data_IF_811097735721
#
_entry.id   IF_811097735721
#
_cell.length_a   1.000
_cell.length_b   1.000
_cell.length_c   1.000
_cell.angle_alpha   90.00
_cell.angle_beta   90.00
_cell.angle_gamma   90.00
#
_symmetry.space_group_name_H-M   'P 1'
#
loop_
_entity.id
_entity.type
_entity.pdbx_description
1 polymer ?
#
# COMPACT_ATOMS: atom_id res chain seq x y z
N UNK A 1 -38.02 12.20 -38.09
CA UNK A 1 -37.47 10.73 -39.21
C UNK A 1 -37.63 9.72 -39.41
N UNK A 2 -38.86 9.40 -38.65
CA UNK A 2 -39.29 7.73 -38.79
C UNK A 2 -40.71 7.77 -38.80
N UNK A 3 -41.23 7.98 -39.88
CA UNK A 3 -42.58 8.08 -40.14
C UNK A 3 -43.27 7.24 -41.21
N UNK A 4 -42.71 6.12 -41.01
CA UNK A 4 -43.18 4.62 -41.50
C UNK A 4 -42.72 3.53 -40.89
N UNK A 5 -43.69 1.97 -40.76
CA UNK A 5 -43.18 1.03 -40.40
C UNK A 5 -41.77 0.39 -40.60
N UNK A 6 -40.66 0.26 -41.68
CA UNK A 6 -39.58 0.31 -41.49
C UNK A 6 -39.01 1.47 -40.47
N UNK A 7 -38.92 2.67 -40.92
CA UNK A 7 -38.39 3.29 -39.56
C UNK A 7 -38.47 2.62 -38.33
N UNK A 8 -39.46 2.44 -37.71
CA UNK A 8 -40.35 2.13 -36.36
C UNK A 8 -39.35 0.46 -36.22
N UNK A 9 -39.29 -0.23 -37.40
CA UNK A 9 -38.87 -1.57 -36.64
C UNK A 9 -37.24 -1.08 -36.55
N UNK A 10 -36.59 -0.50 -37.74
CA UNK A 10 -34.97 -0.31 -37.25
C UNK A 10 -34.48 0.41 -36.07
N UNK A 11 -35.61 1.41 -35.85
CA UNK A 11 -35.53 1.93 -34.17
C UNK A 11 -35.53 0.83 -33.31
N UNK A 12 -36.47 0.05 -32.95
CA UNK A 12 -37.15 -0.73 -32.31
C UNK A 12 -35.45 -1.66 -32.16
N UNK A 13 -35.11 -2.13 -33.62
CA UNK A 13 -33.87 -3.07 -33.57
C UNK A 13 -32.52 -2.15 -32.86
N UNK A 14 -32.34 -1.12 -33.45
CA UNK A 14 -31.31 -0.43 -32.30
C UNK A 14 -31.52 -0.26 -31.05
N UNK A 15 -32.77 0.08 -30.61
CA UNK A 15 -32.70 0.18 -29.09
C UNK A 15 -32.44 -0.69 -28.10
N UNK A 16 -33.09 -2.53 -28.68
CA UNK A 16 -33.09 -3.60 -28.03
C UNK A 16 -31.49 -3.85 -28.25
N UNK A 17 -30.61 -3.45 -29.27
CA UNK A 17 -29.48 -4.10 -29.17
C UNK A 17 -28.68 -3.20 -28.45
N UNK A 18 -29.10 -1.89 -28.25
CA UNK A 18 -28.09 -0.94 -27.52
C UNK A 18 -28.32 -0.95 -25.82
N UNK A 19 -29.77 -1.30 -25.36
CA UNK A 19 -30.02 -0.67 -24.05
C UNK A 19 -29.21 -2.09 -23.18
N UNK A 20 -29.61 -3.41 -23.55
CA UNK A 20 -28.43 -4.48 -23.08
C UNK A 20 -27.21 -4.02 -23.23
N UNK A 21 -26.55 -3.81 -23.69
CA UNK A 21 -24.99 -3.19 -23.77
C UNK A 21 -24.76 -1.69 -22.84
N UNK A 22 -25.69 -0.82 -22.78
CA UNK A 22 -25.28 0.12 -21.59
C UNK A 22 -25.94 -0.66 -20.47
N UNK A 23 -26.64 -1.39 -20.30
CA UNK A 23 -27.00 -2.06 -18.92
C UNK A 23 -25.34 -2.98 -18.46
N UNK A 24 -25.07 -3.66 -19.55
CA UNK A 24 -24.35 -4.42 -19.41
C UNK A 24 -22.63 -3.47 -18.79
N UNK A 25 -22.69 -2.51 -19.80
CA UNK A 25 -21.51 -1.63 -19.36
C UNK A 25 -21.53 -1.35 -18.26
N UNK A 26 -22.90 -0.81 -17.66
CA UNK A 26 -22.81 -0.17 -16.20
C UNK A 26 -22.93 -1.07 -15.31
N UNK A 27 -23.48 -2.27 -15.48
CA UNK A 27 -23.52 -3.61 -14.23
C UNK A 27 -21.73 -3.87 -13.99
N UNK A 28 -20.92 -4.12 -15.18
CA UNK A 28 -19.96 -4.28 -14.98
C UNK A 28 -18.59 -2.88 -14.34
N UNK A 29 -18.93 -1.84 -14.59
CA UNK A 29 -18.16 -0.75 -14.03
C UNK A 29 -18.80 -1.04 -12.66
N UNK A 30 -20.11 -0.73 -12.34
CA UNK A 30 -20.54 -0.45 -10.99
C UNK A 30 -19.90 -1.69 -9.84
N UNK A 31 -20.48 -2.88 -10.39
CA UNK A 31 -20.38 -4.03 -9.78
C UNK A 31 -18.60 -4.00 -9.71
N UNK A 32 -17.81 -4.54 -10.64
CA UNK A 32 -16.65 -4.89 -10.89
C UNK A 32 -16.06 -3.85 -10.07
N UNK A 33 -15.96 -2.48 -10.18
CA UNK A 33 -15.40 -1.66 -9.23
C UNK A 33 -15.73 -1.80 -7.67
N UNK A 34 -16.55 -2.03 -7.51
CA UNK A 34 -16.74 -2.18 -5.85
C UNK A 34 -16.40 -4.13 -5.43
N UNK A 35 -16.25 -4.71 -6.35
CA UNK A 35 -16.11 -5.96 -6.03
C UNK A 35 -14.44 -5.92 -5.78
N UNK A 36 -14.07 -5.23 -7.04
CA UNK A 36 -12.50 -5.32 -7.17
C UNK A 36 -11.71 -4.02 -5.84
N UNK A 37 -12.50 -3.26 -5.62
CA UNK A 37 -11.49 -2.08 -4.55
C UNK A 37 -12.01 -3.47 -3.03
N UNK A 38 -12.75 -4.14 -2.86
CA UNK A 38 -13.07 -4.49 -1.56
C UNK A 38 -11.80 -5.62 -1.51
N UNK A 39 -12.09 -6.62 -2.63
CA UNK A 39 -10.78 -7.57 -3.02
C UNK A 39 -9.33 -7.03 -2.93
N UNK A 40 -9.29 -6.29 -3.10
CA UNK A 40 -7.70 -5.34 -2.92
C UNK A 40 -7.20 -4.98 -1.67
N UNK A 41 -8.88 -4.30 -1.16
CA UNK A 41 -8.32 -3.55 0.28
C UNK A 41 -8.31 -4.46 1.49
N UNK A 42 -9.14 -5.72 1.15
CA UNK A 42 -8.61 -7.08 1.81
C UNK A 42 -7.18 -7.42 1.97
N UNK A 43 -7.09 -7.34 1.00
CA UNK A 43 -5.89 -8.35 0.42
C UNK A 43 -4.53 -7.30 0.79
N UNK A 44 -4.66 -5.62 1.13
CA UNK A 44 -3.31 -4.71 1.51
C UNK A 44 -3.65 -4.69 3.02
N UNK A 45 -4.73 -4.52 3.50
CA UNK A 45 -5.29 -5.20 5.08
C UNK A 45 -4.04 -6.53 5.38
N UNK A 46 -4.34 -7.49 5.02
CA UNK A 46 -3.73 -8.94 5.32
C UNK A 46 -2.18 -8.67 4.67
N UNK A 47 -1.58 -8.02 3.68
CA UNK A 47 -0.68 -8.29 3.79
C UNK A 47 0.11 -7.05 4.79
N UNK A 48 -0.87 -5.50 4.54
CA UNK A 48 -0.26 -4.86 6.18
C UNK A 48 -0.12 -5.34 7.34
N UNK A 49 -0.92 -5.93 7.73
CA UNK A 49 -1.05 -7.39 9.11
C UNK A 49 0.32 -8.12 8.79
N UNK A 50 0.75 -8.94 7.78
CA UNK A 50 1.58 -9.74 7.59
C UNK A 50 3.30 -9.12 7.96
N UNK A 51 3.00 -7.95 7.26
CA UNK A 51 4.27 -6.86 7.72
C UNK A 51 4.56 -6.54 8.96
N UNK A 52 3.34 -6.10 9.82
CA UNK A 52 3.49 -5.91 10.89
C UNK A 52 4.06 -6.55 11.85
N UNK A 53 3.58 -8.16 11.73
CA UNK A 53 4.33 -9.08 12.66
C UNK A 53 5.55 -9.86 11.75
N UNK A 54 5.92 -9.25 10.62
CA UNK A 54 7.41 -9.43 10.42
C UNK A 54 8.33 -8.43 11.29
N UNK A 55 7.48 -6.96 11.00
CA UNK A 55 8.44 -5.97 11.92
C UNK A 55 8.37 -6.13 13.30
N UNK A 56 7.52 -6.55 13.74
CA UNK A 56 7.52 -7.51 15.67
C UNK A 56 8.49 -8.05 15.46
N UNK A 57 8.74 -9.10 14.68
CA UNK A 57 9.82 -10.01 14.69
C UNK A 57 11.35 -9.68 14.56
N UNK A 58 11.32 -8.92 13.69
CA UNK A 58 13.08 -7.74 13.45
C UNK A 58 13.18 -7.65 14.30
N UNK A 59 12.39 -6.84 15.62
CA UNK A 59 12.63 -5.93 16.56
C UNK A 59 13.23 -6.40 17.47
N UNK A 60 12.53 -7.43 18.03
CA UNK A 60 12.14 -8.44 19.02
C UNK A 60 13.46 -9.83 19.01
N UNK A 61 13.78 -9.86 17.74
CA UNK A 61 15.35 -10.36 16.89
C UNK A 61 16.29 -9.74 17.64
N UNK A 62 16.47 -8.29 16.83
CA UNK A 62 17.29 -7.47 17.95
C UNK A 62 17.87 -6.93 18.73
N UNK A 63 16.92 -7.42 19.83
CA UNK A 63 16.99 -6.84 20.74
C UNK A 63 17.56 -7.98 21.61
N UNK A 64 16.81 -9.08 21.24
CA UNK A 64 17.43 -10.75 21.66
C UNK A 64 19.07 -10.89 21.60
N UNK A 65 19.19 -10.41 20.36
CA UNK A 65 20.64 -10.10 19.66
C UNK A 65 21.45 -9.47 20.54
N UNK A 66 20.98 -7.85 21.04
CA UNK A 66 21.95 -7.08 21.27
C UNK A 66 21.98 -7.52 22.93
N UNK A 67 20.92 -8.30 23.31
CA UNK A 67 20.72 -8.87 24.82
C UNK A 67 21.89 -9.91 25.20
N UNK A 68 21.95 -10.63 24.27
CA UNK A 68 22.86 -10.83 23.76
C UNK A 68 24.06 -10.84 24.10
N UNK A 69 24.48 -9.85 23.55
CA UNK A 69 25.77 -9.38 24.15
C UNK A 69 25.60 -8.59 25.71
N UNK A 70 24.81 -7.85 26.29
CA UNK A 70 24.67 -7.58 27.40
C UNK A 70 24.98 -8.73 28.26
N UNK A 71 24.49 -9.61 28.34
CA UNK A 71 24.97 -11.07 28.93
C UNK A 71 26.41 -11.41 29.29
N UNK A 72 27.32 -11.09 28.16
CA UNK A 72 28.10 -11.51 27.64
C UNK A 72 29.27 -12.02 28.96
N UNK A 73 29.78 -12.49 29.87
CA UNK A 73 30.93 -12.56 30.48
C UNK A 73 31.89 -11.99 30.62
N UNK A 74 32.60 -12.12 29.28
CA UNK A 74 33.71 -10.96 28.90
C UNK A 74 33.17 -9.75 28.67
N UNK A 75 32.37 -9.09 28.79
CA UNK A 75 31.92 -7.70 28.54
C UNK A 75 31.35 -6.84 29.75
N UNK A 76 30.81 -8.08 30.73
CA UNK A 76 30.24 -7.82 32.14
C UNK A 76 31.80 -7.76 33.17
N UNK A 77 32.65 -8.45 32.29
CA UNK A 77 33.74 -8.03 33.41
C UNK A 77 34.63 -6.92 33.21
N UNK A 78 34.35 -6.64 31.75
CA UNK A 78 35.58 -5.72 31.65
C UNK A 78 34.31 -4.40 32.26
N UNK A 79 32.99 -4.27 32.23
CA UNK A 79 32.73 -3.10 32.57
C UNK A 79 32.66 -3.16 34.13
N UNK A 80 32.68 -4.51 34.59
CA UNK A 80 33.03 -4.37 36.44
C UNK A 80 34.00 -4.07 36.70
N UNK A 81 35.46 -4.30 35.76
CA UNK A 81 36.96 -3.64 36.43
C UNK A 81 36.68 -2.05 35.72
N UNK A 82 36.43 -2.02 34.93
CA UNK A 82 36.68 -0.42 34.52
C UNK A 82 35.62 0.49 35.49
N UNK A 83 34.39 -0.08 36.47
CA UNK A 83 34.05 0.26 37.44
C UNK A 83 34.07 0.77 38.64
N UNK A 84 35.85 -0.33 38.93
CA UNK A 84 36.53 -0.11 39.94
C UNK A 84 37.30 1.12 40.20
N UNK A 85 37.33 2.03 39.47
CA UNK A 85 38.26 3.57 39.16
C UNK A 85 37.61 4.18 40.10
N UNK A 86 36.26 3.66 40.67
CA UNK A 86 35.03 4.79 41.10
C UNK A 86 34.60 4.47 42.70
N UNK A 87 35.64 2.97 42.92
CA UNK A 87 35.71 2.82 44.80
C UNK A 87 36.29 3.96 45.49
N UNK A 88 37.35 4.39 45.16
CA UNK A 88 37.87 5.25 45.76
C UNK A 88 37.78 6.74 46.06
N UNK A 89 37.08 7.44 45.02
CA UNK A 89 36.40 8.17 44.47
C UNK A 89 35.21 8.75 45.30
N UNK A 90 35.12 10.31 45.62
CA UNK A 90 33.90 10.81 45.75
C UNK A 90 33.47 11.09 45.07
N UNK A 91 31.61 11.08 44.41
CA UNK A 91 30.68 11.45 43.46
C UNK A 91 31.49 12.83 42.94
N UNK A 92 31.83 13.56 43.16
CA UNK A 92 31.66 15.35 43.13
C UNK A 92 33.09 15.08 42.30
N UNK A 93 34.01 14.73 42.62
CA UNK A 93 35.62 13.63 42.09
C UNK A 93 35.29 13.66 41.06
N UNK A 94 34.13 12.12 40.62
CA UNK A 94 34.04 11.25 40.01
C UNK A 94 33.91 12.32 38.25
N UNK A 95 32.15 12.81 38.72
CA UNK A 95 31.46 13.91 38.17
C UNK A 95 32.69 14.83 37.45
N UNK A 96 33.75 15.40 38.01
CA UNK A 96 34.79 16.35 37.51
C UNK A 96 35.37 15.77 36.56
N UNK A 97 36.23 14.46 37.07
CA UNK A 97 36.93 13.82 35.82
C UNK A 97 35.93 13.51 34.55
N UNK A 98 34.66 13.11 34.56
CA UNK A 98 34.07 13.14 34.40
C UNK A 98 33.57 13.95 32.43
N UNK A 99 33.66 15.45 33.19
CA UNK A 99 32.98 16.80 32.65
C UNK A 99 34.24 17.21 32.11
N UNK A 100 35.41 16.62 32.64
CA UNK A 100 36.98 16.99 32.03
C UNK A 100 36.96 16.71 30.64
N UNK A 101 36.47 15.42 30.82
CA UNK A 101 37.11 14.34 29.28
C UNK A 101 35.61 15.38 28.57
N UNK A 102 34.60 15.13 28.99
CA UNK A 102 33.56 15.81 27.79
C UNK A 102 33.52 17.05 27.55
N UNK A 103 33.90 17.76 28.19
CA UNK A 103 34.58 19.13 27.82
C UNK A 103 35.71 19.99 26.27
N UNK A 104 36.63 18.48 26.37
CA UNK A 104 37.58 18.22 25.31
C UNK A 104 37.04 17.37 24.66
N UNK A 105 36.32 16.42 24.46
CA UNK A 105 35.55 15.56 23.68
C UNK A 105 35.64 16.01 22.17
N UNK A 106 34.56 16.79 21.77
CA UNK A 106 34.52 17.56 20.53
C UNK A 106 35.40 18.06 19.81
N UNK A 107 36.71 18.09 20.36
CA UNK A 107 37.68 18.62 19.79
C UNK A 107 38.96 17.57 19.49
N UNK A 108 38.73 16.10 20.22
CA UNK A 108 39.57 15.60 20.00
C UNK A 108 39.39 14.99 18.69
N UNK A 109 40.33 14.53 18.24
CA UNK A 109 40.95 13.52 16.72
C UNK A 109 40.56 12.44 17.61
N UNK A 110 40.16 11.36 16.15
CA UNK A 110 40.17 9.90 16.75
C UNK A 110 41.44 9.67 16.38
N UNK A 111 42.88 9.92 17.02
CA UNK A 111 44.20 9.56 17.02
C UNK A 111 44.33 10.01 18.27
N UNK A 112 43.72 10.79 19.31
CA UNK A 112 44.21 11.10 20.53
C UNK A 112 44.17 9.74 21.63
N UNK A 113 45.12 10.02 22.08
CA UNK A 113 45.16 8.86 23.41
C UNK A 113 43.77 8.38 23.89
N UNK A 114 42.94 9.11 23.99
CA UNK A 114 41.74 8.62 24.89
C UNK A 114 40.58 8.27 23.98
N UNK A 115 40.49 8.84 23.16
CA UNK A 115 40.01 8.27 21.50
C UNK A 115 40.37 6.72 21.60
N UNK A 116 41.62 6.66 21.05
CA UNK A 116 42.06 5.47 20.92
C UNK A 116 42.10 4.23 22.14
N UNK A 117 41.89 4.68 23.31
CA UNK A 117 41.89 3.83 24.22
C UNK A 117 40.57 3.16 24.74
N UNK A 118 39.79 3.96 24.10
CA UNK A 118 38.07 4.06 23.71
C UNK A 118 38.00 3.01 22.70
N UNK A 119 38.03 2.89 21.76
CA UNK A 119 37.88 2.44 20.21
C UNK A 119 38.90 1.40 20.03
N UNK A 120 40.44 0.96 20.80
CA UNK A 120 41.02 -0.17 20.61
C UNK A 120 41.16 -1.17 21.84
N UNK A 121 40.62 -0.67 22.74
CA UNK A 121 40.56 -1.92 23.67
C UNK A 121 39.73 -3.12 23.19
N UNK A 122 40.16 -3.64 24.24
CA UNK A 122 39.13 -5.77 23.89
C UNK A 122 38.07 -5.74 23.63
N UNK A 123 37.14 -4.90 24.60
CA UNK A 123 35.77 -4.35 24.19
C UNK A 123 35.25 -3.61 22.70
N UNK A 124 36.27 -2.85 22.41
CA UNK A 124 35.80 -2.05 21.42
C UNK A 124 36.05 -2.69 19.76
N UNK A 125 37.34 -3.80 20.41
CA UNK A 125 37.49 -5.02 18.59
C UNK A 125 36.61 -5.96 18.88
N UNK A 126 36.22 -6.44 20.36
CA UNK A 126 34.90 -7.37 20.10
C UNK A 126 33.59 -7.16 19.66
N UNK A 127 33.15 -5.65 19.85
CA UNK A 127 31.75 -5.17 19.33
C UNK A 127 32.33 -4.29 18.02
N UNK A 128 33.30 -4.45 17.23
CA UNK A 128 33.59 -3.94 15.85
C UNK A 128 33.50 -5.51 15.48
N UNK A 129 34.20 -6.48 15.49
CA UNK A 129 33.86 -7.88 15.11
C UNK A 129 32.46 -7.75 14.95
N UNK A 130 31.59 -7.80 16.12
CA UNK A 130 30.07 -8.37 15.88
C UNK A 130 29.61 -7.65 15.21
N UNK A 131 29.38 -5.90 15.12
CA UNK A 131 29.19 -4.58 13.98
C UNK A 131 29.72 -5.57 12.64
N UNK A 132 30.55 -6.07 13.03
CA UNK A 132 30.94 -6.44 11.21
C UNK A 132 30.35 -7.94 10.64
N UNK A 133 30.25 -8.71 11.34
CA UNK A 133 29.92 -9.97 11.08
C UNK A 133 28.04 -9.72 10.62
N UNK A 134 27.25 -8.91 11.61
CA UNK A 134 25.87 -7.99 11.10
C UNK A 134 25.86 -7.39 10.07
N UNK A 135 26.85 -7.04 9.22
CA UNK A 135 26.77 -5.99 8.64
C UNK A 135 26.59 -4.52 8.44
N UNK A 136 25.99 -4.00 7.32
CA UNK A 136 25.38 -2.70 7.35
C UNK A 136 24.62 -2.35 8.43
N UNK A 137 24.01 -3.14 9.07
CA UNK A 137 22.31 -2.82 10.04
C UNK A 137 23.02 -2.10 11.07
N UNK A 138 24.03 -2.07 11.80
CA UNK A 138 24.67 -1.70 12.86
C UNK A 138 25.75 -0.67 12.38
N UNK A 139 24.95 0.98 12.28
CA UNK A 139 25.86 1.92 12.20
C UNK A 139 27.08 2.01 13.12
N UNK A 140 26.59 1.68 14.74
CA UNK A 140 27.74 2.38 15.59
C UNK A 140 27.02 0.92 16.79
N UNK A 141 27.98 1.04 17.86
CA UNK A 141 28.03 0.32 18.88
C UNK A 141 28.89 0.97 19.93
N UNK A 142 28.16 1.13 21.37
CA UNK A 142 29.31 1.41 21.99
C UNK A 142 28.30 0.90 23.62
N UNK A 143 29.53 1.01 24.72
CA UNK A 143 29.07 0.81 25.95
C UNK A 143 29.62 1.44 26.63
N UNK A 144 28.40 2.16 28.00
CA UNK A 144 28.75 2.62 28.62
C UNK A 144 29.18 2.40 30.35
N UNK A 145 30.06 2.93 31.37
CA UNK A 145 29.67 2.42 32.17
C UNK A 145 28.58 2.51 33.59
N UNK A 146 28.76 2.39 34.91
CA UNK A 146 27.35 2.56 35.74
C UNK A 146 27.24 4.49 35.59
N UNK A 147 28.21 4.99 35.36
CA UNK A 147 27.81 6.57 35.31
C UNK A 147 27.62 7.83 34.09
N UNK A 148 27.69 6.49 33.09
CA UNK A 148 27.57 7.49 31.91
C UNK A 148 28.24 7.70 30.94
N UNK A 149 29.72 7.38 31.64
CA UNK A 149 31.20 7.31 31.15
C UNK A 149 31.29 6.54 29.98
N UNK A 150 31.47 6.66 28.50
CA UNK A 150 31.70 5.67 27.28
C UNK A 150 33.05 4.80 27.75
N UNK A 151 33.19 3.85 27.72
CA UNK A 151 34.12 2.47 28.26
C UNK A 151 34.49 1.91 26.96
N UNK A 152 34.13 1.74 25.72
CA UNK A 152 34.04 0.99 24.32
C UNK A 152 33.24 1.86 23.82
N UNK A 153 33.48 1.60 22.52
CA UNK A 153 33.09 2.19 21.18
C UNK A 153 33.58 1.39 19.70
N UNK A 154 32.64 1.95 18.93
CA UNK A 154 33.54 1.12 17.60
C UNK A 154 34.00 2.38 16.65
N UNK A 155 33.99 3.06 16.98
CA UNK A 155 33.83 5.07 16.59
C UNK A 155 33.82 5.64 17.98
N UNK A 156 34.55 7.12 16.66
CA UNK A 156 33.89 7.98 18.16
C UNK A 156 32.42 8.35 18.17
N UNK A 157 32.25 8.53 19.06
CA UNK A 157 30.67 9.32 19.62
C UNK A 157 30.76 10.53 19.87
N UNK A 158 29.34 11.27 19.69
CA UNK A 158 29.05 12.62 19.51
C UNK A 158 29.42 12.73 20.89
N UNK A 159 29.51 12.08 22.28
CA UNK A 159 29.91 12.93 23.08
C UNK A 159 30.60 11.63 24.14
N UNK A 160 30.83 12.54 25.25
CA UNK A 160 31.71 10.71 26.33
C UNK A 160 31.18 10.64 27.08
N UNK A 161 29.98 11.51 27.56
CA UNK A 161 28.78 11.39 28.73
C UNK A 161 27.71 11.47 28.57
N UNK A 162 27.00 10.46 28.76
CA UNK A 162 26.01 10.11 28.32
C UNK A 162 24.63 9.68 29.06
N UNK A 163 25.26 9.85 30.41
CA UNK A 163 24.14 9.92 31.87
C UNK A 163 23.28 10.96 31.80
N UNK A 164 23.44 12.27 31.54
CA UNK A 164 22.51 13.13 30.93
C UNK A 164 21.61 13.07 29.62
N UNK A 165 21.75 12.13 28.80
CA UNK A 165 20.70 11.67 27.69
C UNK A 165 19.56 10.91 27.90
N UNK A 166 18.27 10.92 27.41
CA UNK A 166 17.01 10.55 28.47
C UNK A 166 17.35 9.22 27.63
N UNK A 167 18.00 8.39 26.76
CA UNK A 167 17.90 6.86 26.45
C UNK A 167 18.97 6.30 27.27
N UNK A 168 19.58 7.04 28.16
CA UNK A 168 20.31 6.34 29.04
C UNK A 168 19.80 5.99 30.54
N UNK A 169 19.44 7.48 30.96
CA UNK A 169 18.34 7.68 32.18
C UNK A 169 17.20 6.52 32.01
N UNK A 170 16.54 6.27 31.29
CA UNK A 170 15.40 5.19 31.08
C UNK A 170 15.92 3.99 30.84
N UNK A 171 17.17 3.70 30.25
CA UNK A 171 17.91 2.22 29.98
C UNK A 171 17.81 1.45 31.58
N UNK A 172 18.84 3.03 32.21
CA UNK A 172 19.25 2.82 33.65
C UNK A 172 17.94 2.35 34.51
N UNK A 173 17.07 3.30 34.13
CA UNK A 173 16.06 3.12 35.76
C UNK A 173 16.28 2.97 36.80
N UNK A 174 17.04 4.19 37.26
CA UNK A 174 17.53 4.13 38.53
C UNK A 174 17.98 2.74 39.19
N UNK A 175 19.17 2.05 38.50
CA UNK A 175 19.86 1.09 38.58
C UNK A 175 19.29 -0.41 38.61
N UNK A 176 17.69 -0.34 38.26
CA UNK A 176 17.47 -1.38 38.06
C UNK A 176 17.24 -1.95 36.80
N UNK A 177 17.45 -1.13 35.54
CA UNK A 177 17.68 -1.59 33.93
C UNK A 177 16.24 -1.86 33.40
N UNK A 178 16.13 -1.11 32.20
CA UNK A 178 14.68 -1.43 31.60
C UNK A 178 15.32 -1.42 30.21
N UNK A 179 14.74 -2.32 28.97
CA UNK A 179 15.46 -1.87 27.52
C UNK A 179 14.50 -0.90 27.12
N UNK A 180 15.29 0.21 26.41
CA UNK A 180 15.04 1.00 26.06
C UNK A 180 14.74 1.38 24.64
N UNK A 181 14.22 1.48 23.66
CA UNK A 181 14.19 1.61 22.06
C UNK A 181 13.63 3.25 22.06
N UNK A 182 14.83 3.57 21.25
CA UNK A 182 14.71 5.33 21.05
C UNK A 182 13.04 5.45 20.02
N UNK A 183 12.86 7.03 19.66
CA UNK A 183 12.20 6.74 18.42
C UNK A 183 13.25 6.94 17.20
N UNK A 184 12.53 7.02 16.01
CA UNK A 184 13.67 7.08 14.92
C UNK A 184 13.81 8.31 14.85
N UNK A 185 15.43 8.59 14.72
CA UNK A 185 15.94 10.02 14.48
C UNK A 185 17.62 9.81 13.39
N UNK A 186 18.06 10.52 12.79
CA UNK A 186 18.61 11.42 12.50
C UNK A 186 20.09 11.15 13.28
N UNK A 187 20.64 10.53 13.38
CA UNK A 187 22.19 9.91 14.04
C UNK A 187 23.35 11.00 13.67
N UNK A 188 23.57 11.95 14.46
CA UNK A 188 24.63 12.44 13.71
C UNK A 188 26.34 12.35 13.58
N UNK A 189 26.36 11.68 14.70
CA UNK A 189 27.98 10.61 14.93
C UNK A 189 28.08 9.62 13.85
N UNK A 190 26.91 8.90 13.68
CA UNK A 190 26.75 7.67 12.41
C UNK A 190 26.27 7.97 10.99
N UNK A 191 25.44 9.48 10.95
CA UNK A 191 24.88 9.77 9.80
C UNK A 191 23.80 9.06 9.01
N UNK A 192 23.61 8.58 9.85
CA UNK A 192 21.95 7.34 9.04
C UNK A 192 20.62 7.89 10.24
N UNK A 193 19.40 7.33 8.97
CA UNK A 193 18.44 7.97 10.21
C UNK A 193 18.25 6.64 11.04
N UNK A 194 17.90 6.11 12.22
CA UNK A 194 18.81 5.74 13.08
C UNK A 194 17.59 5.02 13.89
N UNK A 195 17.83 3.78 14.69
CA UNK A 195 16.48 3.23 15.47
C UNK A 195 17.70 2.94 17.00
N UNK A 196 17.19 3.01 18.06
CA UNK A 196 18.90 2.59 19.18
C UNK A 196 18.14 1.81 20.10
N UNK A 197 19.11 0.44 20.35
CA UNK A 197 18.62 0.10 21.13
C UNK A 197 19.28 -0.24 22.05
N UNK A 198 18.71 0.16 23.18
CA UNK A 198 19.75 0.36 24.84
C UNK A 198 19.53 -0.47 26.01
N UNK A 199 20.32 -1.61 25.65
CA UNK A 199 20.44 -2.89 27.00
C UNK A 199 20.81 -2.50 28.13
N UNK A 200 20.01 -2.46 29.32
CA UNK A 200 21.06 -2.29 30.49
C UNK A 200 22.31 -3.70 30.81
N UNK A 201 23.38 -3.43 30.88
CA UNK A 201 23.91 -5.19 31.54
C UNK A 201 24.18 -4.78 32.74
N UNK A 202 23.47 -6.40 33.59
CA UNK A 202 23.75 -6.35 34.87
C UNK A 202 24.63 -6.93 35.63
N UNK A 203 24.89 -6.44 36.87
CA UNK A 203 25.90 -7.45 37.30
C UNK A 203 25.14 -9.31 37.78
N UNK A 204 26.29 -9.71 38.11
CA UNK A 204 26.34 -11.45 38.16
C UNK A 204 25.02 -11.80 38.75
N UNK A 205 24.54 -10.97 39.55
CA UNK A 205 23.39 -11.43 40.73
C UNK A 205 22.18 -10.91 39.99
N UNK A 206 21.86 -10.15 38.52
CA UNK A 206 21.01 -9.38 37.83
C UNK A 206 20.35 -8.59 38.55
N UNK A 207 21.01 -7.92 39.89
CA UNK A 207 19.66 -6.98 40.49
C UNK A 207 19.99 -5.57 40.47
N UNK A 208 21.50 -5.19 39.57
CA UNK A 208 21.85 -3.71 39.45
C UNK A 208 22.89 -3.75 38.37
N UNK A 209 22.59 -2.68 37.46
CA UNK A 209 22.86 -2.21 36.55
C UNK A 209 24.40 -1.77 36.44
N UNK A 210 25.13 -2.25 35.66
CA UNK A 210 26.88 -2.06 35.53
C UNK A 210 27.40 -1.23 34.09
N UNK A 211 26.48 -1.25 33.40
CA UNK A 211 26.81 -0.39 32.22
C UNK A 211 25.88 -0.48 31.59
N UNK A 212 25.36 -0.01 30.37
CA UNK A 212 24.33 0.08 29.54
C UNK A 212 25.61 0.18 27.83
N UNK A 213 24.97 -1.22 26.91
CA UNK A 213 24.96 -1.09 25.68
C UNK A 213 24.03 -0.58 24.58
N UNK A 214 24.38 0.55 23.92
CA UNK A 214 23.75 0.97 22.76
C UNK A 214 24.30 0.69 21.85
N UNK A 215 22.86 0.31 20.48
CA UNK A 215 23.42 -0.09 19.37
C UNK A 215 22.35 1.02 18.76
N UNK A 216 23.17 1.32 17.72
CA UNK A 216 22.53 2.48 16.60
C UNK A 216 22.62 1.87 15.53
N UNK A 217 21.26 1.03 15.05
CA UNK A 217 20.15 0.30 14.03
C UNK A 217 20.14 1.69 12.82
N UNK A 218 20.53 1.25 11.44
CA UNK A 218 20.14 1.91 10.06
C UNK A 218 18.92 1.92 9.98
N UNK A 219 17.49 2.15 10.15
CA UNK A 219 16.61 1.60 9.52
C UNK A 219 16.45 1.38 7.95
N UNK A 220 17.18 1.82 7.35
CA UNK A 220 17.19 1.45 5.76
C UNK A 220 17.38 0.12 5.35
N UNK A 221 18.41 -0.48 6.55
CA UNK A 221 18.53 -1.73 6.50
C UNK A 221 17.54 -2.55 7.20
N UNK A 222 17.74 -2.20 8.48
CA UNK A 222 16.75 -2.88 9.52
C UNK A 222 15.52 -2.98 8.51
N UNK A 223 14.43 -2.21 7.89
CA UNK A 223 13.24 -2.58 7.70
C UNK A 223 13.39 -2.46 6.21
N UNK A 224 14.48 -3.28 5.50
CA UNK A 224 14.64 -3.34 4.17
C UNK A 224 13.26 -4.25 3.56
N UNK A 225 12.63 -5.03 4.33
CA UNK A 225 11.94 -5.92 4.21
C UNK A 225 10.00 -5.44 3.35
N UNK A 226 10.30 -4.23 4.40
CA UNK A 226 9.19 -3.09 4.34
C UNK A 226 9.49 -2.42 2.98
N UNK A 227 10.45 -1.79 3.05
CA UNK A 227 11.23 -1.24 1.86
C UNK A 227 10.61 -1.46 0.59
N UNK A 228 11.01 -2.82 0.35
CA UNK A 228 10.86 -3.62 -0.62
C UNK A 228 9.91 -4.40 -1.17
N UNK A 229 8.45 -4.02 -0.96
CA UNK A 229 7.26 -4.36 -1.23
C UNK A 229 6.88 -3.66 -2.23
N UNK A 230 6.68 -4.22 -3.71
CA UNK A 230 6.07 -3.17 -4.62
C UNK A 230 4.97 -3.78 -5.40
N UNK A 231 3.94 -3.60 -5.58
CA UNK A 231 2.36 -4.28 -5.68
C UNK A 231 2.21 -3.14 -7.62
N UNK A 232 2.64 -3.90 -8.60
CA UNK A 232 2.27 -3.02 -9.75
C UNK A 232 3.37 -2.29 -9.73
N UNK A 233 2.79 -1.19 -10.44
CA UNK A 233 3.84 0.19 -10.92
C UNK A 233 3.95 1.26 -9.38
N UNK A 234 2.55 1.52 -8.68
CA UNK A 234 2.68 2.47 -7.49
C UNK A 234 2.39 1.78 -6.79
N UNK A 235 2.11 0.74 -6.13
CA UNK A 235 1.88 0.05 -5.07
C UNK A 235 3.11 -0.15 -4.01
N UNK A 236 3.38 0.39 -2.74
CA UNK A 236 4.28 0.13 -1.90
C UNK A 236 3.98 -0.13 -0.11
N UNK A 237 4.69 -0.55 0.99
CA UNK A 237 4.47 -0.12 1.89
C UNK A 237 5.44 1.10 2.62
N UNK A 238 4.54 1.47 3.53
CA UNK A 238 5.06 2.87 4.38
C UNK A 238 5.09 1.97 5.78
N UNK A 239 5.83 2.19 6.79
CA UNK A 239 6.00 2.58 8.04
C UNK A 239 5.62 3.64 9.28
N UNK A 240 4.23 3.98 9.30
CA UNK A 240 3.82 5.05 9.91
C UNK A 240 3.48 5.41 11.82
N UNK A 241 3.69 6.22 12.32
CA UNK A 241 3.81 6.30 13.69
C UNK A 241 2.31 7.02 13.75
N UNK A 242 1.66 6.86 15.47
CA UNK A 242 0.91 7.72 15.61
C UNK A 242 0.15 8.91 15.12
N UNK A 243 0.85 9.60 14.59
CA UNK A 243 1.24 10.95 14.84
C UNK A 243 1.05 11.44 13.47
N UNK A 244 1.26 10.38 12.84
CA UNK A 244 1.23 10.31 10.95
C UNK A 244 2.13 10.84 10.36
N UNK A 245 3.78 10.62 11.22
CA UNK A 245 5.05 10.57 10.59
C UNK A 245 5.47 9.13 9.93
N UNK A 246 5.32 9.66 8.50
CA UNK A 246 5.95 8.26 7.70
C UNK A 246 8.15 8.02 8.38
N UNK A 247 7.76 6.83 9.06
CA UNK A 247 9.09 6.88 9.24
C UNK A 247 9.80 6.49 8.09
N UNK A 248 9.16 5.67 7.30
CA UNK A 248 9.94 5.15 6.14
C UNK A 248 9.46 4.67 4.96
N UNK A 249 9.29 5.00 4.33
CA UNK A 249 8.70 4.14 2.83
C UNK A 249 9.45 4.18 1.80
N UNK A 250 9.28 3.46 0.66
CA UNK A 250 10.35 2.97 -0.53
C UNK A 250 10.71 3.87 -1.58
N UNK A 251 9.87 5.31 -0.89
CA UNK A 251 10.07 6.55 -2.53
C UNK A 251 10.92 7.79 -1.97
N UNK A 252 10.42 7.93 -0.52
CA UNK A 252 11.00 9.28 -0.13
C UNK A 252 12.00 9.00 1.40
N UNK A 253 12.82 10.29 1.20
CA UNK A 253 13.75 10.63 2.64
C UNK A 253 12.54 9.84 4.13
N UNK A 254 13.32 9.31 5.02
CA UNK A 254 13.08 8.91 6.30
C UNK A 254 12.57 10.32 7.01
N UNK A 255 11.41 10.63 7.54
CA UNK A 255 10.90 11.18 8.24
C UNK A 255 10.30 12.55 7.44
N UNK A 256 10.39 12.32 6.27
CA UNK A 256 10.33 13.99 5.63
C UNK A 256 8.84 14.36 5.59
N UNK A 257 7.73 13.22 5.65
CA UNK A 257 6.54 14.08 5.48
C UNK A 257 5.16 13.39 6.46
N UNK A 258 4.05 14.09 6.14
CA UNK A 258 3.15 13.35 7.35
C UNK A 258 2.11 13.15 6.52
N UNK A 259 1.05 11.87 7.02
CA UNK A 259 -0.14 11.49 6.64
C UNK A 259 -1.21 12.75 6.64
N UNK A 260 -2.45 13.11 6.54
CA UNK A 260 -3.13 14.01 6.65
C UNK A 260 -3.67 12.98 8.12
N UNK A 261 -4.55 14.38 9.24
CA UNK A 261 -4.96 13.96 10.42
C UNK A 261 -6.16 13.49 10.42
N UNK A 262 -7.06 13.36 9.12
CA UNK A 262 -8.16 12.73 9.09
C UNK A 262 -7.79 11.21 8.94
N UNK A 263 -6.71 10.78 7.94
CA UNK A 263 -7.27 9.66 8.14
C UNK A 263 -5.96 8.91 9.03
N UNK A 264 -5.19 8.99 9.28
CA UNK A 264 -4.83 9.15 11.24
C UNK A 264 -5.70 9.17 12.23
N UNK A 265 -6.66 9.98 12.07
CA UNK A 265 -7.55 9.46 13.01
C UNK A 265 -8.92 8.62 12.81
N UNK A 266 -9.26 8.40 11.17
CA UNK A 266 -9.76 7.18 11.21
C UNK A 266 -8.77 5.72 11.15
N UNK A 267 -8.15 5.48 10.92
CA UNK A 267 -7.05 4.37 11.43
C UNK A 267 -6.61 4.03 13.31
N UNK A 268 -6.93 5.56 13.55
CA UNK A 268 -6.41 4.87 15.14
C UNK A 268 -7.61 4.36 15.67
N UNK A 269 -8.76 4.81 15.67
CA UNK A 269 -9.81 3.99 15.75
C UNK A 269 -9.70 1.98 15.63
N UNK A 270 -8.98 1.86 15.09
CA UNK A 270 -8.83 0.46 14.70
C UNK A 270 -8.02 -0.12 14.73
N UNK A 271 -7.31 -1.25 15.06
CA UNK A 271 -6.30 -2.19 15.13
C UNK A 271 -6.15 -2.35 13.65
N UNK A 272 -6.46 -2.53 12.52
CA UNK A 272 -6.33 -3.04 11.40
C UNK A 272 -7.76 -2.32 10.73
N UNK A 273 -7.38 -2.62 9.01
CA UNK A 273 -8.45 -2.51 8.44
C UNK A 273 -8.11 -2.00 7.05
N UNK A 274 -8.97 -1.60 6.17
CA UNK A 274 -8.69 -0.98 4.80
C UNK A 274 -9.18 0.26 4.51
N UNK A 275 -8.87 1.67 4.22
CA UNK A 275 -9.88 2.38 3.55
C UNK A 275 -9.46 3.37 2.04
N UNK A 276 -10.17 3.78 1.45
CA UNK A 276 -10.00 5.10 0.34
C UNK A 276 -9.54 6.59 1.01
N UNK A 277 -8.28 6.57 0.58
CA UNK A 277 -8.18 7.78 1.08
C UNK A 277 -7.33 8.54 -0.45
N UNK A 278 -6.81 9.66 0.47
CA UNK A 278 -5.44 10.33 -0.11
C UNK A 278 -4.52 10.02 0.32
N UNK A 279 -3.16 9.48 -0.37
CA UNK A 279 -1.91 9.45 0.05
C UNK A 279 -1.48 10.68 0.12
N UNK A 280 -0.06 10.72 0.31
CA UNK A 280 0.86 12.18 0.29
C UNK A 280 1.28 12.54 -0.63
N UNK A 281 0.85 12.31 -1.61
CA UNK A 281 1.06 13.00 -3.12
C UNK A 281 -0.36 13.35 -3.24
N UNK A 282 -1.50 13.24 -2.36
CA UNK A 282 -2.65 13.97 -2.38
C UNK A 282 -3.62 12.91 -4.19
N UNK A 283 -3.20 11.51 -4.44
CA UNK A 283 -3.35 10.99 -5.20
C UNK A 283 -4.42 10.03 -4.51
N UNK A 284 -5.75 10.11 -4.91
CA UNK A 284 -6.97 8.45 -4.45
C UNK A 284 -6.34 7.10 -4.30
N UNK A 285 -6.32 6.46 -3.38
CA UNK A 285 -5.39 5.37 -3.34
C UNK A 285 -6.25 4.55 -2.21
N UNK A 286 -6.28 3.01 -2.66
CA UNK A 286 -6.60 2.14 -1.81
C UNK A 286 -5.65 1.60 -0.67
N UNK A 287 -5.71 1.78 0.86
CA UNK A 287 -5.10 1.71 1.55
C UNK A 287 -5.53 0.36 2.47
N UNK A 288 -4.71 -0.85 2.62
CA UNK A 288 -4.90 -1.10 3.66
C UNK A 288 -3.75 -1.43 4.72
N UNK A 289 -4.25 -1.02 6.04
CA UNK A 289 -3.00 -0.97 7.25
C UNK A 289 -3.76 -1.77 8.16
N UNK A 290 -2.56 -2.23 9.33
CA UNK A 290 -2.40 -3.14 10.41
C UNK A 290 -1.64 -2.17 11.35
N UNK A 291 -1.80 -2.33 12.66
CA UNK A 291 -0.99 -1.81 13.70
C UNK A 291 0.21 -2.74 14.35
N UNK A 292 1.59 -2.51 14.19
CA UNK A 292 1.96 -3.42 14.95
C UNK A 292 2.32 -3.32 16.62
N UNK A 293 1.49 -4.62 16.79
CA UNK A 293 1.30 -5.34 18.21
C UNK A 293 2.28 -5.51 18.92
N UNK A 294 3.14 -4.92 19.86
CA UNK A 294 4.09 -5.96 20.49
C UNK A 294 4.00 -6.74 21.37
N UNK A 295 4.94 -7.51 21.80
CA UNK A 295 4.83 -8.88 22.30
C UNK A 295 4.52 -8.54 24.08
N UNK A 296 3.47 -9.28 25.12
CA UNK A 296 3.69 -9.28 26.19
C UNK A 296 5.30 -9.09 27.09
N UNK A 297 6.16 -9.27 26.71
CA UNK A 297 7.56 -9.41 26.98
C UNK A 297 8.40 -7.78 27.04
N UNK A 298 7.64 -6.95 26.08
CA UNK A 298 8.03 -5.55 25.99
C UNK A 298 7.20 -5.03 26.72
N UNK A 299 5.95 -5.33 27.09
CA UNK A 299 5.29 -4.51 27.68
C UNK A 299 5.17 -3.32 28.27
N UNK A 300 6.32 -3.49 29.11
CA UNK A 300 6.78 -2.10 30.52
C UNK A 300 7.85 -1.69 29.90
N UNK A 301 8.46 -1.73 28.47
CA UNK A 301 9.27 -1.11 28.31
C UNK A 301 9.07 -0.19 27.19
N UNK A 302 9.61 1.00 26.60
CA UNK A 302 9.72 2.06 25.96
C UNK A 302 8.97 1.56 24.52
N UNK A 303 9.06 0.17 24.31
CA UNK A 303 8.53 -0.50 22.96
C UNK A 303 7.08 -0.67 22.92
N UNK A 304 6.71 -1.01 23.97
CA UNK A 304 4.97 -1.07 24.38
C UNK A 304 4.38 0.50 24.19
N UNK A 305 4.74 1.63 24.52
CA UNK A 305 4.60 2.99 24.04
C UNK A 305 4.28 3.13 22.65
N UNK A 306 5.10 2.32 21.43
CA UNK A 306 5.23 2.71 20.47
C UNK A 306 4.08 2.36 19.50
N UNK A 307 2.79 3.15 19.03
CA UNK A 307 2.16 3.01 18.60
C UNK A 307 2.53 2.92 16.92
N UNK A 308 2.73 1.90 15.79
CA UNK A 308 2.87 2.28 14.83
C UNK A 308 2.15 1.34 13.71
N UNK A 309 2.44 1.61 12.46
CA UNK A 309 1.17 1.15 11.95
C UNK A 309 2.26 0.68 10.22
N UNK A 310 1.56 -0.21 10.07
CA UNK A 310 2.19 -0.69 8.61
C UNK A 310 0.92 -0.46 7.58
N UNK A 311 1.36 0.62 6.62
CA UNK A 311 0.45 0.92 5.23
C UNK A 311 0.76 -0.08 4.40
N UNK A 312 -0.06 -0.47 3.33
CA UNK A 312 0.13 -1.06 1.98
C UNK A 312 -0.80 -0.48 0.78
N UNK A 313 -0.75 0.33 0.32
CA UNK A 313 -1.47 0.96 -0.81
C UNK A 313 -0.88 0.95 -1.96
N UNK A 314 -2.03 1.51 -3.08
CA UNK A 314 -1.88 1.31 -4.40
C UNK A 314 -3.08 2.57 -5.17
N UNK A 315 -2.49 3.31 -6.08
CA UNK A 315 -2.86 4.23 -6.63
C UNK A 315 -4.68 3.79 -6.94
N UNK A 316 -5.87 4.42 -6.88
CA UNK A 316 -6.88 3.65 -7.60
C UNK A 316 -7.08 3.45 -9.17
N UNK A 317 -6.60 4.84 -10.00
CA UNK A 317 -6.40 4.46 -11.53
C UNK A 317 -5.71 3.30 -11.73
N UNK A 318 -4.72 3.03 -11.41
CA UNK A 318 -3.81 1.25 -11.31
C UNK A 318 -4.66 0.40 -10.83
N UNK A 319 -4.91 0.46 -9.94
CA UNK A 319 -5.55 -0.47 -9.12
C UNK A 319 -7.08 -0.92 -10.17
N UNK A 320 -7.89 0.20 -11.00
CA UNK A 320 -8.75 -0.12 -11.94
C UNK A 320 -8.60 -0.19 -13.31
N UNK A 321 -7.18 -0.59 -13.45
CA UNK A 321 -7.03 -1.13 -14.58
C UNK A 321 -7.43 -2.26 -15.59
N UNK A 322 -7.85 -3.24 -14.42
CA UNK A 322 -8.28 -5.10 -15.27
C UNK A 322 -9.84 -4.50 -15.91
N UNK A 323 -10.36 -3.63 -14.40
CA UNK A 323 -11.93 -3.52 -14.93
C UNK A 323 -12.04 -2.37 -16.35
N UNK A 324 -11.35 -1.61 -16.86
CA UNK A 324 -10.90 -0.65 -18.25
C UNK A 324 -10.75 -1.60 -19.18
N UNK A 325 -9.98 -2.77 -18.96
CA UNK A 325 -10.06 -3.77 -20.06
C UNK A 325 -11.07 -4.55 -19.88
N UNK A 326 -11.87 -4.95 -19.37
CA UNK A 326 -12.96 -6.01 -19.19
C UNK A 326 -13.93 -5.07 -19.78
N UNK A 327 -14.18 -3.38 -19.54
CA UNK A 327 -15.09 -2.64 -20.29
C UNK A 327 -15.43 -2.80 -21.75
N UNK A 328 -13.73 -2.43 -21.91
CA UNK A 328 -13.66 -2.61 -23.28
C UNK A 328 -14.05 -3.61 -24.12
N UNK A 329 -13.71 -4.76 -23.97
CA UNK A 329 -14.12 -6.65 -24.51
C UNK A 329 -15.87 -6.50 -24.35
N UNK A 330 -16.66 -6.21 -23.21
CA UNK A 330 -18.04 -6.07 -22.85
C UNK A 330 -18.32 -5.03 -24.21
N UNK A 331 -17.58 -3.61 -24.31
CA UNK A 331 -18.11 -2.65 -25.45
C UNK A 331 -18.17 -3.36 -26.82
N UNK A 332 -16.95 -4.00 -26.90
CA UNK A 332 -17.04 -4.01 -28.25
C UNK A 332 -18.00 -5.82 -28.41
N UNK A 333 -18.26 -6.83 -28.09
CA UNK A 333 -19.62 -7.34 -28.01
C UNK A 333 -20.56 -6.82 -28.11
N UNK A 334 -20.82 -5.26 -27.26
CA UNK A 334 -22.39 -4.82 -27.30
C UNK A 334 -21.92 -3.98 -29.22
N UNK A 335 -20.94 -3.40 -29.76
CA UNK A 335 -21.28 -2.98 -30.69
C UNK A 335 -21.30 -3.98 -31.76
N UNK A 336 -20.78 -5.05 -31.82
CA UNK A 336 -21.34 -6.57 -32.60
C UNK A 336 -22.32 -6.42 -32.63
N UNK A 337 -23.35 -6.43 -30.93
CA UNK A 337 -24.58 -7.13 -31.40
C UNK A 337 -25.45 -6.21 -32.07
N UNK A 338 -25.16 -4.80 -31.76
CA UNK A 338 -25.52 -3.78 -32.13
C UNK A 338 -25.68 -4.38 -33.67
N UNK A 339 -24.57 -4.23 -34.57
CA UNK A 339 -24.49 -4.21 -36.05
C UNK A 339 -25.00 -5.62 -36.17
N UNK A 340 -25.58 -6.79 -35.66
CA UNK A 340 -26.61 -7.68 -36.07
C UNK A 340 -27.74 -7.86 -36.34
N UNK A 341 -28.13 -6.46 -35.06
CA UNK A 341 -29.56 -6.43 -34.85
C UNK A 341 -30.24 -5.60 -35.99
N UNK A 342 -28.87 -4.56 -36.15
CA UNK A 342 -29.37 -3.51 -37.56
C UNK A 342 -29.63 -4.66 -39.11
N UNK A 343 -28.18 -5.49 -39.14
CA UNK A 343 -28.64 -6.24 -40.05
C UNK A 343 -30.03 -7.30 -40.13
N UNK A 344 -30.35 -7.75 -39.32
CA UNK A 344 -31.60 -8.17 -39.24
C UNK A 344 -32.63 -7.70 -38.97
N UNK A 345 -33.03 -6.14 -38.72
CA UNK A 345 -33.83 -5.46 -38.86
C UNK A 345 -34.52 -4.82 -40.24
N UNK A 346 -32.86 -4.50 -41.06
CA UNK A 346 -32.82 -4.24 -42.54
C UNK A 346 -33.24 -5.50 -43.45
N UNK A 347 -32.52 -6.68 -42.75
CA UNK A 347 -33.53 -7.23 -43.65
C UNK A 347 -35.07 -7.60 -43.60
N UNK A 348 -35.23 -7.87 -42.37
CA UNK A 348 -36.86 -7.72 -42.20
C UNK A 348 -37.70 -6.58 -43.13
N UNK A 349 -37.52 -5.60 -42.81
CA UNK A 349 -37.60 -4.23 -43.79
C UNK A 349 -37.53 -4.79 -44.89
N UNK A 350 -36.47 -5.37 -45.92
CA UNK A 350 -36.36 -5.25 -47.20
C UNK A 350 -37.52 -6.88 -47.46
N UNK A 351 -37.56 -7.77 -46.64
CA UNK A 351 -38.15 -9.00 -47.44
C UNK A 351 -39.77 -9.34 -46.71
N UNK A 352 -39.71 -8.53 -45.73
CA UNK A 352 -41.26 -8.34 -45.21
C UNK A 352 -41.99 -6.66 -45.38
N UNK A 353 -41.65 -5.84 -44.85
CA UNK A 353 -42.44 -4.79 -44.52
C UNK A 353 -42.26 -4.08 -45.82
N UNK A 354 -41.32 -3.70 -46.88
CA UNK A 354 -41.61 -3.79 -47.93
C UNK A 354 -42.33 -3.76 -49.21
N UNK A 355 -42.22 -5.15 -49.60
CA UNK A 355 -43.88 -5.74 -50.15
C UNK A 355 -45.15 -5.48 -49.53
N UNK A 356 -45.62 -5.79 -48.26
CA UNK A 356 -46.52 -5.01 -47.59
C UNK A 356 -46.78 -3.46 -48.05
N UNK A 357 -46.04 -2.55 -48.17
CA UNK A 357 -46.27 -1.28 -48.79
C UNK A 357 -46.37 -1.01 -50.13
N UNK A 358 -45.94 -2.09 -50.85
CA UNK A 358 -46.64 -2.34 -52.29
C UNK A 358 -47.47 -2.78 -52.58
N UNK A 359 -48.09 -3.52 -51.44
CA UNK A 359 -49.24 -4.67 -51.60
C UNK A 359 -50.40 -3.47 -51.29
N UNK A 360 -50.20 -2.24 -50.15
CA UNK A 360 -50.62 -1.46 -49.58
C UNK A 360 -51.12 -0.29 -51.64
N UNK A 361 -50.35 0.13 -51.06
CA UNK A 361 -50.51 1.05 -52.10
C UNK A 361 -51.09 0.71 -53.39
N UNK A 362 -50.77 -0.94 -54.36
CA UNK A 362 -51.43 -1.39 -55.38
C UNK A 362 -52.55 -1.87 -55.22
N UNK A 363 -53.31 -2.03 -53.90
CA UNK A 363 -54.74 -2.38 -53.49
C UNK A 363 -55.36 -0.99 -53.54
N UNK A 364 -54.68 0.27 -52.75
CA UNK A 364 -55.15 1.36 -52.77
C UNK A 364 -55.79 2.03 -54.21
N UNK A 365 -54.73 1.24 -55.29
CA UNK A 365 -54.90 2.04 -56.72
C UNK A 365 -55.46 1.22 -57.12
N UNK A 366 -56.12 0.18 -57.08
CA UNK A 366 -57.15 -0.84 -57.58
C UNK A 366 -58.77 -0.43 -57.63
N UNK A 367 -58.36 -0.44 -56.00
CA UNK A 367 -59.90 0.44 -54.89
C UNK A 367 -60.84 1.67 -55.68
N UNK A 368 -59.17 2.66 -56.77
CA UNK A 368 -59.85 3.78 -57.07
C UNK A 368 -59.85 3.64 -58.75
N UNK A 369 -59.76 2.32 -58.77
CA UNK A 369 -60.40 1.83 -60.84
C UNK A 369 -59.48 1.68 -61.36
N UNK A 370 -57.99 1.89 -61.06
CA UNK A 370 -56.92 1.52 -62.00
C UNK A 370 -56.93 -0.13 -61.82
N UNK A 371 -57.70 -0.79 -62.50
CA UNK A 371 -57.55 -2.23 -63.08
C UNK A 371 -56.52 -2.51 -63.88
N UNK A 372 -55.59 -1.80 -64.30
CA UNK A 372 -54.98 -2.26 -65.21
C UNK A 372 -53.58 -2.59 -64.44
N UNK A 373 -53.36 -1.89 -63.28
CA UNK A 373 -52.29 -2.09 -62.50
C UNK A 373 -52.13 -3.49 -61.98
N UNK A 374 -50.69 -4.06 -61.93
CA UNK A 374 -50.19 -5.26 -61.21
C UNK A 374 -49.16 -5.31 -60.27
N UNK A 375 -49.08 -5.83 -59.23
CA UNK A 375 -48.62 -6.17 -58.30
C UNK A 375 -46.86 -6.76 -59.11
N UNK A 376 -45.72 -6.29 -58.93
CA UNK A 376 -44.89 -7.32 -58.86
C UNK A 376 -44.32 -7.46 -57.93
N UNK A 377 -44.52 -8.46 -56.96
CA UNK A 377 -44.01 -8.79 -56.11
C UNK A 377 -42.86 -10.11 -56.14
N UNK A 378 -41.98 -10.99 -56.00
CA UNK A 378 -41.37 -11.92 -56.53
C UNK A 378 -40.83 -12.75 -55.31
N UNK A 379 -41.99 -12.30 -54.11
CA UNK A 379 -41.57 -13.42 -52.88
C UNK A 379 -42.04 -14.67 -53.09
N UNK A 380 -41.48 -15.88 -52.95
CA UNK A 380 -42.29 -17.64 -52.97
C UNK A 380 -42.50 -17.34 -51.47
N UNK A 381 -43.17 -16.93 -50.78
CA UNK A 381 -43.47 -16.82 -49.14
C UNK A 381 -45.20 -16.43 -49.81
N UNK A 382 -46.46 -16.36 -48.65
CA UNK A 382 -47.69 -15.67 -48.21
C UNK A 382 -47.49 -14.42 -48.62
N UNK A 383 -47.49 -13.60 -48.87
CA UNK A 383 -46.82 -12.22 -49.10
C UNK A 383 -46.93 -12.37 -50.92
N UNK A 384 -45.91 -13.17 -51.44
CA UNK A 384 -46.14 -13.62 -52.75
C UNK A 384 -47.36 -13.95 -53.36
N UNK A 385 -48.20 -14.80 -52.33
CA UNK A 385 -49.22 -15.52 -52.73
C UNK A 385 -50.22 -14.58 -52.70
N UNK A 386 -50.23 -13.98 -51.97
CA UNK A 386 -51.15 -12.51 -51.58
C UNK A 386 -51.35 -11.66 -53.00
N UNK A 387 -49.71 -11.64 -53.38
CA UNK A 387 -49.60 -10.24 -54.27
C UNK A 387 -50.60 -11.32 -55.92
N UNK A 388 -50.26 -12.73 -55.92
CA UNK A 388 -50.71 -12.80 -57.20
C UNK A 388 -52.52 -13.05 -57.04
N UNK A 389 -53.43 -13.42 -55.46
CA UNK A 389 -54.86 -13.45 -55.36
C UNK A 389 -55.18 -12.12 -56.06
N UNK A 390 -54.78 -10.82 -55.30
CA UNK A 390 -55.05 -9.30 -55.66
C UNK A 390 -54.63 -9.19 -57.32
N UNK A 391 -53.66 -9.82 -57.59
CA UNK A 391 -53.75 -9.36 -59.24
C UNK A 391 -54.31 -10.33 -60.00
N UNK A 392 -55.18 -11.78 -59.60
CA UNK A 392 -56.01 -12.43 -60.22
C UNK A 392 -58.02 -11.66 -59.81
N UNK A 393 -57.48 -10.98 -58.96
CA UNK A 393 -58.69 -10.35 -58.12
C UNK A 393 -59.24 -9.25 -59.39
N UNK A 394 -58.27 -8.70 -59.53
CA UNK A 394 -58.00 -7.64 -60.58
C UNK A 394 -58.32 -7.75 -62.14
N UNK A 395 -58.04 -8.74 -62.35
CA UNK A 395 -58.35 -9.21 -63.92
C UNK A 395 -59.89 -9.23 -63.84
N UNK A 396 -60.71 -10.17 -62.96
CA UNK A 396 -61.82 -10.21 -63.24
C UNK A 396 -62.69 -9.59 -62.85
N UNK A 397 -62.28 -8.06 -61.93
CA UNK A 397 -62.72 -6.87 -61.76
C UNK A 397 -62.71 -6.21 -63.52
N UNK A 398 -61.36 -5.82 -64.02
CA UNK A 398 -61.15 -5.63 -64.93
C UNK A 398 -62.17 -6.19 -66.40
N UNK A 399 -62.28 -7.19 -66.20
CA UNK A 399 -62.88 -8.24 -66.84
C UNK A 399 -64.72 -7.83 -66.84
N UNK A 400 -65.25 -7.66 -65.70
CA UNK A 400 -66.67 -7.77 -65.56
C UNK A 400 -67.15 -5.91 -65.51
N UNK A 401 -66.31 -5.01 -65.80
CA UNK A 401 -66.00 -4.14 -66.12
C UNK A 401 -66.50 -3.60 -67.46
N UNK A 402 -65.25 -4.32 -68.54
CA UNK A 402 -65.38 -4.67 -69.77
C UNK A 402 -66.53 -5.31 -70.42
N UNK A 403 -67.12 -6.21 -69.40
CA UNK A 403 -68.53 -6.59 -69.72
C UNK A 403 -69.53 -5.35 -69.74
N UNK A 404 -70.01 -4.76 -68.93
CA UNK A 404 -70.87 -4.18 -68.45
C UNK A 404 -70.44 -2.44 -69.26
N UNK A 405 -69.55 -2.06 -70.51
CA UNK A 405 -69.99 -1.05 -71.14
C UNK A 405 -70.11 -1.30 -72.39
#
# INVERSE_FOLDING_TARGET
MFRGIQGKIIFLAVIIGLLPGIVGVTLTYLGGTHLLKNSIGSNFHELARKESEYMRRVIEKEIDEVHSLAISPFIRKYIEDANLKYNSKGNEEIIREINSIENIWPRLKDNSPIIREIINNEIAEYIKEYKKREGEEYAEIFITDTKGAVIAATNKTSDYFQADEKWWEEAYNNGKGSVYLSDVEYDESAKVFALNFCIPIMDKSNKRVIGIIKVIADIKHLFSGIINVHIGETGHSDLVSSDGTVIIDAISPPLSWKINEGLISKISASRGGWTLDKDEHGINSIIGFSHVEWGSKFSASSLGNKNWYIFVRQDMPEAYTPIFGLLWKVSIVGVLLIGIFTLVALSIARQIVRPLLILQDGVGLIGQGKLNQRLEIKTKDEIGDLANSINSMAVELENRTNELE
#
